data_IF_288978793077
#
_entry.id   IF_288978793077
#
_cell.length_a   1.000
_cell.length_b   1.000
_cell.length_c   1.000
_cell.angle_alpha   90.00
_cell.angle_beta   90.00
_cell.angle_gamma   90.00
#
_symmetry.space_group_name_H-M   'P 1'
#
loop_
_entity.id
_entity.type
_entity.pdbx_description
1 polymer ?
#
# COMPACT_ATOMS: atom_id res chain seq x y z
N UNK A 1 -8.40 0.12 12.69
CA UNK A 1 -8.97 1.43 11.40
C UNK A 1 -7.10 1.57 10.99
N UNK A 2 -6.97 1.91 10.09
CA UNK A 2 -5.59 1.71 9.26
C UNK A 2 -6.05 3.43 8.12
N UNK A 3 -4.76 4.38 8.56
CA UNK A 3 -4.71 5.33 7.96
C UNK A 3 -3.45 5.02 6.79
N UNK A 4 -3.70 5.85 5.75
CA UNK A 4 -3.20 5.39 4.77
C UNK A 4 -3.45 4.25 3.86
N UNK A 5 -3.80 4.24 2.01
CA UNK A 5 -3.74 3.63 1.61
C UNK A 5 -2.57 3.06 0.69
N UNK A 6 -1.35 3.67 1.29
CA UNK A 6 -0.41 3.28 0.40
C UNK A 6 0.15 1.47 0.64
N UNK A 7 1.88 1.14 0.68
CA UNK A 7 2.32 0.20 0.71
C UNK A 7 2.43 -0.68 2.08
N UNK A 8 2.53 -0.01 3.33
CA UNK A 8 2.26 -0.19 4.32
C UNK A 8 0.74 -0.44 4.84
N UNK A 9 0.21 0.57 4.59
CA UNK A 9 -1.54 0.27 4.94
C UNK A 9 -2.42 -0.42 4.14
N UNK A 10 -1.81 -1.24 2.90
CA UNK A 10 -2.68 -2.29 2.31
C UNK A 10 -1.69 -3.34 3.16
N UNK A 11 -0.58 -3.60 3.65
CA UNK A 11 0.06 -4.64 3.85
C UNK A 11 -0.28 -4.86 5.73
N UNK A 12 -0.92 -3.90 6.25
CA UNK A 12 -1.35 -3.89 7.60
C UNK A 12 -2.92 -4.75 7.09
N UNK A 13 -3.71 -4.27 6.64
CA UNK A 13 -5.03 -4.49 5.98
C UNK A 13 -5.20 -5.88 5.38
N UNK A 14 -4.28 -6.43 4.58
CA UNK A 14 -3.97 -7.69 4.43
C UNK A 14 -3.71 -8.42 6.06
N UNK A 15 -2.74 -8.28 6.40
CA UNK A 15 -2.68 -9.13 8.26
C UNK A 15 -3.89 -8.93 9.18
N UNK A 16 -4.46 -7.94 9.19
CA UNK A 16 -5.82 -7.50 10.03
C UNK A 16 -6.68 -8.70 9.18
N UNK A 17 -7.00 -8.92 7.98
CA UNK A 17 -8.39 -9.74 7.39
C UNK A 17 -7.85 -10.97 7.56
N UNK A 18 -6.74 -11.53 7.61
CA UNK A 18 -6.00 -12.98 7.60
C UNK A 18 -6.54 -13.02 8.97
N UNK A 19 -6.70 -12.58 10.09
CA UNK A 19 -6.35 -12.37 11.56
C UNK A 19 -8.27 -12.60 11.81
N UNK A 20 -8.90 -12.10 10.69
CA UNK A 20 -10.16 -12.21 11.12
C UNK A 20 -10.85 -10.98 12.01
N UNK A 21 -9.95 -9.93 11.94
CA UNK A 21 -10.09 -8.56 12.52
C UNK A 21 -10.64 -7.53 12.04
N UNK A 22 -11.85 -7.20 11.46
CA UNK A 22 -12.63 -5.71 11.18
C UNK A 22 -11.54 -4.33 11.33
N UNK A 23 -11.80 -3.71 10.08
CA UNK A 23 -11.02 -3.11 9.71
C UNK A 23 -11.28 -2.21 8.80
N UNK A 24 -10.79 -0.47 9.16
CA UNK A 24 -11.49 0.53 7.43
C UNK A 24 -10.43 0.86 7.46
N UNK A 25 -9.67 1.39 6.11
CA UNK A 25 -8.60 1.71 5.21
C UNK A 25 -9.40 2.88 5.23
N UNK A 26 -8.50 4.10 5.53
CA UNK A 26 -8.47 5.81 5.22
C UNK A 26 -7.30 6.30 4.40
N UNK A 27 -7.86 6.86 2.82
CA UNK A 27 -6.92 7.30 2.00
C UNK A 27 -7.38 8.87 2.02
N UNK A 28 -6.43 9.91 1.61
CA UNK A 28 -6.60 11.02 1.61
C UNK A 28 -7.09 11.04 -0.36
N UNK A 29 -6.36 10.49 -1.15
CA UNK A 29 -6.71 9.76 -2.28
C UNK A 29 -7.35 8.61 -2.66
N UNK A 30 -6.52 8.47 -3.82
CA UNK A 30 -6.44 7.49 -4.77
C UNK A 30 -5.56 6.71 -3.77
N UNK A 31 -6.11 4.88 -3.40
CA UNK A 31 -4.79 3.87 -3.27
C UNK A 31 -3.73 3.84 -3.97
N UNK A 32 -2.52 3.40 -3.17
CA UNK A 32 -1.42 3.64 -3.60
C UNK A 32 -1.15 5.43 -4.31
N UNK A 33 -1.58 6.30 -4.23
CA UNK A 33 -1.61 7.65 -5.00
C UNK A 33 -0.49 8.36 -4.61
N UNK A 34 1.04 8.10 -4.01
CA UNK A 34 2.12 7.95 -3.89
C UNK A 34 2.96 7.78 -4.94
N UNK A 35 2.31 6.58 -5.09
CA UNK A 35 3.01 5.25 -6.11
C UNK A 35 2.40 5.62 -7.72
N UNK A 36 1.26 5.95 -7.95
CA UNK A 36 0.33 6.15 -8.90
C UNK A 36 0.59 7.74 -9.76
N UNK A 37 0.82 8.62 -8.97
CA UNK A 37 0.80 9.98 -9.27
C UNK A 37 2.35 10.84 -8.58
N UNK A 38 2.61 10.57 -7.87
CA UNK A 38 3.58 11.61 -7.02
C UNK A 38 5.05 10.90 -7.23
N UNK A 39 4.99 9.43 -7.91
CA UNK A 39 5.94 8.98 -8.10
C UNK A 39 7.29 9.79 -8.99
N UNK A 40 8.60 9.83 -9.31
CA UNK A 40 9.40 10.14 -10.12
C UNK A 40 9.00 9.72 -11.39
N UNK A 41 9.39 9.80 -12.61
CA UNK A 41 9.06 9.01 -13.92
C UNK A 41 10.63 8.43 -13.75
N UNK A 42 11.71 8.52 -13.11
CA UNK A 42 12.90 7.85 -13.15
C UNK A 42 13.33 6.84 -12.37
N UNK A 43 11.79 6.69 -11.68
CA UNK A 43 11.56 6.38 -10.39
C UNK A 43 11.65 4.31 -10.38
N UNK A 44 12.63 3.55 -9.89
CA UNK A 44 12.85 2.50 -9.86
C UNK A 44 13.46 1.94 -9.48
N UNK A 45 12.59 0.58 -8.95
CA UNK A 45 13.23 -0.31 -7.78
C UNK A 45 14.14 -1.06 -7.66
N UNK A 46 14.51 -1.14 -6.68
CA UNK A 46 16.33 -1.44 -6.73
C UNK A 46 15.94 -2.92 -6.49
N UNK A 47 14.92 -3.65 -6.37
CA UNK A 47 14.71 -4.69 -5.66
C UNK A 47 13.93 -5.63 -7.25
N UNK A 48 14.27 -6.98 -7.47
CA UNK A 48 14.10 -8.13 -8.34
C UNK A 48 12.44 -8.23 -8.64
N UNK A 49 11.71 -8.10 -9.20
CA UNK A 49 10.38 -7.97 -9.55
C UNK A 49 9.47 -9.37 -8.88
N UNK A 50 10.56 -10.41 -8.75
CA UNK A 50 10.16 -11.78 -7.68
C UNK A 50 10.13 -11.79 -6.65
N UNK A 51 10.97 -10.18 -5.74
CA UNK A 51 11.00 -10.21 -4.61
C UNK A 51 9.55 -9.15 -3.69
N UNK A 52 8.85 -8.25 -4.95
CA UNK A 52 8.19 -7.53 -4.46
C UNK A 52 6.51 -8.14 -5.35
N UNK A 53 6.59 -9.14 -5.28
CA UNK A 53 5.35 -9.89 -5.87
C UNK A 53 4.82 -10.63 -4.91
#
# INVERSE_FOLDING_TARGET
>A
MVIGAGHTGLAVSRCLRDRAVDHVVLERADVANSWKTERWDSLRLLTPNWQSR
#
